data_IF_171883042028
#
_entry.id   IF_171883042028
#
_cell.length_a   1.000
_cell.length_b   1.000
_cell.length_c   1.000
_cell.angle_alpha   90.00
_cell.angle_beta   90.00
_cell.angle_gamma   90.00
#
_symmetry.space_group_name_H-M   'P 1'
#
loop_
_entity.id
_entity.type
_entity.pdbx_description
1 polymer ?
#
# COMPACT_ATOMS: atom_id res chain seq x y z
N UNK A 1 35.88 15.21 11.11
CA UNK A 1 35.85 14.13 10.35
C UNK A 1 35.55 12.83 11.24
N UNK A 2 35.75 12.51 12.19
CA UNK A 2 35.57 11.65 13.19
C UNK A 2 33.98 11.51 13.46
N UNK A 3 32.91 12.44 13.62
CA UNK A 3 31.66 12.57 13.68
C UNK A 3 31.09 12.03 11.82
N UNK A 4 31.52 12.36 10.89
CA UNK A 4 31.15 12.41 9.12
C UNK A 4 31.67 10.91 9.52
N UNK A 5 32.81 9.99 9.35
CA UNK A 5 33.52 9.16 9.18
C UNK A 5 32.16 8.01 9.86
N UNK A 6 31.58 7.98 11.23
CA UNK A 6 30.65 7.58 12.05
C UNK A 6 29.45 7.58 11.24
N UNK A 7 28.99 8.64 10.62
CA UNK A 7 27.78 8.42 9.88
C UNK A 7 27.38 8.35 8.86
N UNK A 8 28.69 7.96 7.87
CA UNK A 8 28.89 7.72 6.85
C UNK A 8 28.76 5.89 6.46
N UNK A 9 29.18 5.57 7.40
CA UNK A 9 29.62 4.20 7.94
C UNK A 9 28.12 3.57 8.44
N UNK A 10 27.14 4.43 9.04
CA UNK A 10 26.46 4.48 9.84
C UNK A 10 25.32 3.89 8.55
N UNK A 11 24.77 5.07 7.13
CA UNK A 11 24.41 5.44 6.96
C UNK A 11 24.27 4.40 5.44
N UNK A 12 26.01 4.14 4.75
CA UNK A 12 25.74 3.54 3.69
C UNK A 12 26.87 2.32 4.10
N UNK A 13 26.99 2.18 5.10
CA UNK A 13 28.47 0.82 5.48
C UNK A 13 27.97 -0.37 4.99
N UNK A 14 26.65 -0.93 4.52
CA UNK A 14 26.59 -1.98 3.76
C UNK A 14 26.69 -1.71 2.33
N UNK A 15 27.06 -0.51 1.72
CA UNK A 15 27.20 -0.05 0.35
C UNK A 15 28.61 0.34 0.09
N UNK A 16 29.18 0.00 0.60
CA UNK A 16 30.92 0.10 1.01
C UNK A 16 31.59 -1.01 0.77
N UNK A 17 32.31 -1.27 0.22
CA UNK A 17 33.11 -2.54 -0.02
C UNK A 17 33.91 -2.86 1.49
N UNK A 18 33.82 -1.72 2.19
CA UNK A 18 34.89 -1.96 3.27
C UNK A 18 34.05 -0.51 4.48
N UNK A 19 34.58 -1.13 5.87
CA UNK A 19 33.61 0.16 6.90
C UNK A 19 35.05 1.71 6.20
N UNK A 20 34.66 2.83 6.53
CA UNK A 20 35.41 4.13 5.92
C UNK A 20 36.29 4.33 7.01
N UNK A 21 37.93 4.57 7.20
CA UNK A 21 38.19 5.25 8.02
C UNK A 21 38.88 6.95 7.83
N UNK A 22 39.40 7.54 8.55
CA UNK A 22 39.28 8.98 8.58
C UNK A 22 40.88 9.53 7.72
N UNK A 23 41.12 8.25 7.05
CA UNK A 23 42.16 8.78 5.76
C UNK A 23 41.30 8.37 4.88
N UNK A 24 40.28 7.65 4.85
CA UNK A 24 39.57 7.64 3.40
C UNK A 24 38.76 8.76 3.21
N UNK A 25 38.66 9.83 3.79
CA UNK A 25 37.44 11.21 4.05
C UNK A 25 38.79 12.00 3.33
N UNK A 26 38.14 12.63 2.23
CA UNK A 26 38.53 14.17 1.94
C UNK A 26 37.31 15.29 2.17
N UNK A 27 37.65 16.09 2.52
CA UNK A 27 36.71 17.15 2.82
C UNK A 27 36.74 18.43 2.13
N UNK A 28 35.84 18.93 1.28
CA UNK A 28 35.70 19.87 0.35
C UNK A 28 35.07 21.15 1.03
N UNK A 29 34.59 22.36 0.57
CA UNK A 29 33.44 22.77 0.63
C UNK A 29 32.33 22.83 0.17
N UNK A 30 32.40 22.17 -1.47
CA UNK A 30 31.30 21.34 -2.29
C UNK A 30 30.86 20.28 -1.78
N UNK A 31 31.67 19.81 -1.27
CA UNK A 31 32.02 18.06 -1.42
C UNK A 31 32.83 16.97 -0.39
N UNK A 32 31.95 16.21 -0.13
CA UNK A 32 32.75 15.22 0.80
C UNK A 32 33.43 13.98 0.22
N UNK A 33 34.86 13.39 -0.57
CA UNK A 33 35.32 12.14 -1.25
C UNK A 33 35.53 11.28 -0.20
N UNK A 34 35.18 10.33 -0.42
CA UNK A 34 35.67 9.17 0.36
C UNK A 34 36.04 7.45 -0.65
N UNK A 35 36.67 6.83 -0.55
CA UNK A 35 37.50 5.81 -0.73
C UNK A 35 36.57 5.12 -2.45
N UNK A 36 35.04 5.04 -1.98
CA UNK A 36 34.61 4.23 -3.25
C UNK A 36 32.96 5.24 -3.73
N UNK A 37 33.04 6.65 -2.88
CA UNK A 37 32.11 7.42 -3.33
C UNK A 37 32.34 8.78 -2.85
N UNK A 38 31.30 9.68 -3.11
CA UNK A 38 31.54 11.09 -3.12
C UNK A 38 29.57 11.64 -2.52
N UNK A 39 30.05 12.70 -1.93
CA UNK A 39 28.53 13.76 -1.59
C UNK A 39 29.03 15.04 -2.43
N UNK A 40 28.12 15.35 -3.50
CA UNK A 40 28.18 16.52 -3.99
C UNK A 40 27.06 17.20 -3.55
N UNK A 41 26.96 18.86 -3.00
CA UNK A 41 26.43 19.77 -2.97
C UNK A 41 25.90 20.42 -4.28
N UNK A 42 24.54 20.58 -4.72
CA UNK A 42 23.78 21.26 -5.40
C UNK A 42 22.65 22.09 -5.23
N UNK A 43 23.28 23.17 -4.84
CA UNK A 43 22.60 24.02 -4.14
C UNK A 43 21.89 23.82 -2.65
N UNK A 44 20.75 23.57 -2.71
CA UNK A 44 19.85 23.28 -1.14
C UNK A 44 19.92 21.53 -1.43
N UNK A 45 20.55 20.39 -2.33
CA UNK A 45 21.00 19.50 -2.58
C UNK A 45 21.95 19.17 -1.75
N UNK A 46 22.32 17.48 -2.01
CA UNK A 46 23.40 16.84 -1.86
C UNK A 46 23.83 15.56 -2.99
N UNK A 47 23.78 15.33 -3.47
CA UNK A 47 23.95 13.84 -3.96
C UNK A 47 24.82 12.87 -3.73
N UNK A 48 24.68 11.68 -2.86
CA UNK A 48 25.14 10.92 -2.85
C UNK A 48 25.51 9.48 -3.64
N UNK A 49 26.88 9.97 -4.62
CA UNK A 49 27.27 8.49 -5.10
C UNK A 49 28.12 7.65 -4.47
N UNK A 50 28.04 6.13 -4.97
CA UNK A 50 28.62 5.53 -4.78
C UNK A 50 29.03 4.54 -5.59
N UNK A 51 30.76 3.99 -5.85
CA UNK A 51 30.61 3.29 -6.95
C UNK A 51 30.01 4.06 -8.61
N UNK A 52 29.86 5.20 -8.66
CA UNK A 52 29.47 5.99 -9.52
C UNK A 52 28.00 5.91 -9.59
N UNK A 53 27.49 5.59 -8.77
CA UNK A 53 25.57 5.33 -8.54
C UNK A 53 25.77 6.29 -7.87
N UNK A 54 24.37 7.07 -7.85
CA UNK A 54 23.71 7.86 -7.01
C UNK A 54 22.92 6.64 -5.97
N UNK A 55 23.46 6.91 -4.73
CA UNK A 55 22.31 5.90 -4.13
C UNK A 55 21.91 6.79 -2.87
N UNK A 56 21.69 8.24 -2.57
CA UNK A 56 21.09 9.03 -1.43
C UNK A 56 20.92 10.43 -2.38
N UNK A 57 20.07 11.41 -2.14
CA UNK A 57 19.80 12.83 -2.23
C UNK A 57 19.61 13.16 -0.81
N UNK A 58 20.43 14.34 -0.46
CA UNK A 58 19.78 15.02 0.58
C UNK A 58 19.68 16.16 0.60
N UNK A 59 19.17 16.64 1.55
CA UNK A 59 18.15 17.85 1.40
C UNK A 59 19.57 18.75 2.66
N UNK A 60 19.60 19.67 2.51
CA UNK A 60 21.07 20.52 3.11
C UNK A 60 20.05 22.28 3.13
N UNK A 61 19.78 22.17 4.22
CA UNK A 61 19.12 23.47 4.99
C UNK A 61 20.03 24.23 6.06
N UNK A 62 19.98 25.69 6.00
CA UNK A 62 20.40 26.50 6.87
C UNK A 62 19.38 26.70 7.78
N UNK A 63 19.46 26.44 9.51
CA UNK A 63 18.12 26.68 10.11
C UNK A 63 18.91 26.95 11.50
N UNK A 64 18.66 28.27 12.15
CA UNK A 64 19.19 28.46 13.61
C UNK A 64 21.03 28.71 13.57
N UNK A 65 21.54 29.32 11.83
CA UNK A 65 23.11 29.43 11.83
C UNK A 65 23.56 27.72 11.44
N UNK A 66 22.57 27.12 12.12
CA UNK A 66 23.53 25.61 11.60
C UNK A 66 23.20 25.07 10.77
N UNK A 67 23.96 24.24 9.94
CA UNK A 67 23.41 23.43 8.31
C UNK A 67 23.06 21.68 8.90
N UNK A 68 21.58 22.01 8.57
CA UNK A 68 21.29 20.85 8.33
C UNK A 68 20.82 19.77 7.45
N UNK A 69 21.33 18.88 7.35
CA UNK A 69 21.26 17.94 6.61
C UNK A 69 19.75 16.78 6.67
N UNK A 70 18.83 16.66 6.15
CA UNK A 70 17.94 15.60 5.76
C UNK A 70 17.64 14.84 4.75
N UNK A 71 17.61 13.23 4.64
CA UNK A 71 17.81 12.82 3.74
C UNK A 71 16.35 13.00 3.03
N UNK A 72 16.78 13.41 1.18
CA UNK A 72 15.34 13.37 0.77
C UNK A 72 15.24 11.57 0.23
N UNK A 73 13.92 11.84 1.31
CA UNK A 73 13.74 10.53 0.84
C UNK A 73 13.06 9.90 -0.20
N UNK A 74 13.83 10.27 -1.52
CA UNK A 74 13.46 9.52 -2.55
C UNK A 74 13.64 7.65 -2.48
N UNK A 75 12.12 7.31 -2.28
CA UNK A 75 12.05 5.68 -2.67
C UNK A 75 12.04 5.69 -4.04
N UNK A 76 12.49 4.59 -4.44
CA UNK A 76 12.37 4.39 -5.97
C UNK A 76 11.36 3.98 -6.41
N UNK A 77 10.07 3.42 -5.56
CA UNK A 77 8.96 3.01 -5.59
C UNK A 77 8.06 3.81 -4.33
N UNK A 78 7.90 4.79 -4.60
CA UNK A 78 7.23 5.80 -3.36
C UNK A 78 5.75 4.84 -3.12
N UNK A 79 5.33 5.19 -2.02
CA UNK A 79 3.41 5.09 -1.40
C UNK A 79 2.67 6.22 -1.85
N UNK A 80 1.40 6.06 -2.58
CA UNK A 80 0.83 7.29 -1.92
C UNK A 80 0.55 7.94 -1.40
N UNK A 81 0.45 9.00 -1.73
CA UNK A 81 0.32 10.17 -0.58
C UNK A 81 -0.95 11.01 -0.79
N UNK A 82 -1.38 11.63 0.37
CA UNK A 82 -2.52 12.60 -0.25
C UNK A 82 -1.49 13.92 0.10
N UNK A 83 -2.22 14.70 -1.07
CA UNK A 83 -1.05 15.88 -1.90
C UNK A 83 -1.44 17.32 -0.65
N UNK A 84 -2.69 17.35 0.17
CA UNK A 84 -3.05 18.47 0.97
C UNK A 84 -2.08 17.83 2.61
N UNK A 85 -2.17 16.61 3.00
CA UNK A 85 -1.89 16.63 4.14
C UNK A 85 -0.05 15.79 4.01
N UNK A 86 0.04 15.24 2.83
CA UNK A 86 1.42 14.18 2.85
C UNK A 86 1.38 12.96 3.05
N UNK A 87 0.14 12.86 4.20
CA UNK A 87 0.07 11.19 4.74
C UNK A 87 -0.06 10.60 3.80
N UNK A 88 0.53 8.95 3.74
CA UNK A 88 0.37 7.76 2.95
C UNK A 88 -1.25 7.70 2.85
N UNK A 89 -1.58 7.22 1.57
CA UNK A 89 -3.14 6.66 1.50
C UNK A 89 -3.37 6.02 0.49
N UNK A 90 -4.62 5.18 1.08
CA UNK A 90 -5.35 4.12 -0.29
C UNK A 90 -6.19 4.75 -0.97
N UNK A 91 -5.99 5.04 -2.75
CA UNK A 91 -6.94 6.03 -2.76
C UNK A 91 -8.33 4.98 -3.05
N UNK A 92 -9.53 5.77 -3.32
CA UNK A 92 -11.08 5.63 -3.63
C UNK A 92 -11.07 4.74 -4.62
N UNK A 93 -10.42 5.00 -5.62
CA UNK A 93 -10.15 3.94 -6.93
C UNK A 93 -9.25 2.67 -6.69
N UNK A 94 -8.14 2.77 -6.31
CA UNK A 94 -7.45 1.18 -5.48
C UNK A 94 -8.23 0.53 -4.42
N UNK A 95 -9.39 1.07 -3.48
CA UNK A 95 -10.25 -0.15 -2.90
C UNK A 95 -11.51 -0.15 -3.73
N UNK A 96 -11.61 0.69 -4.87
CA UNK A 96 -13.21 -0.29 -6.15
C UNK A 96 -12.26 -0.87 -6.56
N UNK A 97 -11.18 -1.15 -7.50
CA UNK A 97 -10.44 -2.04 -8.31
C UNK A 97 -10.09 -3.21 -7.21
N UNK A 98 -9.82 -3.02 -6.45
CA UNK A 98 -9.74 -4.42 -5.27
C UNK A 98 -10.78 -4.82 -4.92
N UNK A 99 -11.66 -4.67 -4.51
CA UNK A 99 -13.10 -4.91 -4.20
C UNK A 99 -13.78 -5.29 -5.29
N UNK A 100 -13.69 -4.56 -6.60
CA UNK A 100 -14.41 -4.94 -7.77
C UNK A 100 -13.81 -6.95 -8.44
N UNK A 101 -12.17 -6.54 -8.30
CA UNK A 101 -11.46 -7.67 -8.26
C UNK A 101 -12.02 -8.97 -7.10
N UNK A 102 -12.09 -8.94 -6.40
CA UNK A 102 -12.30 -9.85 -5.14
C UNK A 102 -14.08 -10.02 -5.62
N UNK A 103 -14.59 -9.34 -5.59
CA UNK A 103 -16.13 -9.69 -6.36
C UNK A 103 -16.41 -10.50 -7.21
N UNK A 104 -15.31 -10.41 -8.33
CA UNK A 104 -15.63 -11.42 -9.36
C UNK A 104 -15.28 -12.96 -8.74
N UNK A 105 -14.57 -13.13 -7.96
CA UNK A 105 -13.85 -14.48 -6.78
C UNK A 105 -14.98 -14.72 -6.25
N UNK A 106 -16.31 -14.02 -5.84
CA UNK A 106 -17.58 -14.94 -5.06
C UNK A 106 -17.42 -15.59 -5.82
N UNK A 107 -17.92 -17.07 -4.88
CA UNK A 107 -19.13 -18.20 -5.30
C UNK A 107 -20.15 -17.63 -5.14
N UNK A 108 -21.11 -17.34 -6.22
CA UNK A 108 -22.53 -16.78 -6.28
C UNK A 108 -22.86 -17.44 -8.03
N UNK A 109 -24.08 -17.78 -7.51
CA UNK A 109 -25.02 -17.98 -9.40
C UNK A 109 -24.75 -17.44 -10.37
N UNK A 110 -23.54 -17.81 -11.01
CA UNK A 110 -23.26 -17.11 -12.70
C UNK A 110 -24.20 -16.04 -13.07
N UNK A 111 -25.29 -16.21 -13.17
CA UNK A 111 -26.45 -15.88 -13.71
C UNK A 111 -26.41 -14.37 -12.82
N UNK A 112 -26.19 -14.17 -11.94
CA UNK A 112 -26.61 -13.03 -11.00
C UNK A 112 -25.58 -12.54 -10.56
N UNK A 113 -24.47 -13.31 -10.82
CA UNK A 113 -23.27 -12.12 -10.17
C UNK A 113 -22.99 -11.17 -11.01
N UNK A 114 -23.18 -11.41 -12.00
CA UNK A 114 -22.57 -10.11 -13.08
C UNK A 114 -23.62 -8.91 -12.71
N UNK A 115 -24.79 -9.48 -12.66
CA UNK A 115 -25.80 -7.60 -12.45
C UNK A 115 -25.71 -7.80 -11.11
N UNK A 116 -25.42 -8.49 -10.03
CA UNK A 116 -25.01 -8.07 -8.92
C UNK A 116 -23.81 -6.33 -8.78
N UNK A 117 -22.72 -7.59 -9.95
CA UNK A 117 -20.94 -6.76 -9.78
C UNK A 117 -21.70 -5.32 -10.67
N UNK A 118 -22.73 -5.21 -12.10
CA UNK A 118 -23.32 -3.94 -12.48
C UNK A 118 -24.20 -3.21 -11.54
N UNK A 119 -24.34 -3.72 -10.53
CA UNK A 119 -25.44 -3.17 -9.48
C UNK A 119 -24.75 -1.89 -8.92
N UNK A 120 -23.59 -2.79 -7.96
CA UNK A 120 -22.49 -2.43 -7.15
C UNK A 120 -21.54 -1.24 -7.77
N UNK A 121 -20.98 -1.74 -8.21
CA UNK A 121 -19.76 -0.96 -9.34
C UNK A 121 -19.62 -0.13 -9.97
N UNK A 122 -20.90 -0.19 -11.24
CA UNK A 122 -21.33 0.58 -12.56
C UNK A 122 -20.68 -0.20 -13.44
N UNK A 123 -20.78 0.30 -14.47
CA UNK A 123 -20.26 -0.37 -15.88
C UNK A 123 -18.58 0.30 -16.04
N UNK A 124 -18.00 -0.09 -16.81
CA UNK A 124 -16.42 -0.86 -17.46
C UNK A 124 -16.39 0.90 -18.16
N UNK A 125 -15.60 1.66 -18.42
CA UNK A 125 -15.11 2.83 -18.88
C UNK A 125 -15.46 2.00 -20.66
N UNK A 126 -16.19 2.59 -21.33
CA UNK A 126 -16.55 2.54 -23.08
C UNK A 126 -18.39 2.25 -22.94
N UNK A 127 -18.55 1.46 -22.39
CA UNK A 127 -20.24 1.70 -22.49
C UNK A 127 -21.05 2.69 -22.51
N UNK A 128 -22.03 2.91 -23.50
CA UNK A 128 -22.67 3.95 -24.22
C UNK A 128 -24.04 4.27 -22.94
N UNK A 129 -23.93 3.29 -21.92
CA UNK A 129 -25.25 3.43 -20.64
C UNK A 129 -24.12 3.91 -19.65
N UNK A 130 -24.75 4.81 -19.16
CA UNK A 130 -23.35 4.89 -18.21
C UNK A 130 -23.99 4.55 -16.81
N UNK A 131 -24.35 3.32 -16.14
CA UNK A 131 -24.63 3.11 -15.06
C UNK A 131 -23.73 3.51 -13.79
N UNK A 132 -24.10 4.21 -12.72
CA UNK A 132 -23.90 4.82 -11.72
C UNK A 132 -23.73 3.35 -10.74
N UNK A 133 -22.28 2.87 -10.31
CA UNK A 133 -22.82 1.96 -9.37
C UNK A 133 -23.27 2.65 -7.61
N UNK A 134 -23.88 1.43 -7.37
CA UNK A 134 -24.11 2.21 -5.80
C UNK A 134 -23.63 2.01 -4.46
N UNK A 135 -21.87 1.80 -4.81
CA UNK A 135 -20.92 1.94 -3.91
C UNK A 135 -20.25 3.09 -3.88
N UNK A 136 -19.75 3.87 -3.08
CA UNK A 136 -18.95 4.65 -2.83
C UNK A 136 -17.81 4.48 -1.65
N UNK A 137 -16.43 4.64 -2.68
CA UNK A 137 -15.50 4.36 -1.71
C UNK A 137 -15.17 5.93 -1.19
N UNK A 138 -13.91 5.71 0.18
CA UNK A 138 -13.12 7.08 0.73
C UNK A 138 -11.91 6.60 1.05
N UNK A 139 -10.93 7.84 0.76
CA UNK A 139 -9.76 7.30 0.96
C UNK A 139 -9.67 7.04 2.17
N UNK A 140 -8.80 6.17 2.27
CA UNK A 140 -8.05 5.85 3.85
C UNK A 140 -6.75 6.40 3.83
N UNK A 141 -6.41 7.17 5.15
CA UNK A 141 -4.74 7.73 5.13
C UNK A 141 -4.25 6.99 6.01
N UNK A 142 -2.77 7.30 6.59
CA UNK A 142 -2.31 6.05 7.44
C UNK A 142 -1.61 7.39 8.28
N UNK A 143 -1.63 7.69 9.76
CA UNK A 143 -0.82 8.38 10.28
C UNK A 143 0.42 8.06 10.38
N UNK A 144 0.46 6.88 10.18
CA UNK A 144 2.46 6.58 10.76
C UNK A 144 2.63 6.54 9.52
N UNK A 145 4.38 7.01 9.15
CA UNK A 145 5.27 6.93 8.66
C UNK A 145 5.70 5.81 7.50
N UNK A 146 5.39 5.91 6.51
CA UNK A 146 6.05 4.62 6.16
C UNK A 146 7.18 4.53 5.99
N UNK A 147 8.04 3.06 5.34
CA UNK A 147 9.17 2.10 6.13
C UNK A 147 9.52 1.78 4.72
N UNK A 148 11.00 2.07 4.87
CA UNK A 148 11.64 0.94 3.48
C UNK A 148 11.75 -0.07 3.69
N UNK A 149 11.37 -1.11 2.78
CA UNK A 149 11.49 -2.65 2.89
C UNK A 149 12.26 -2.78 1.39
N UNK A 150 12.83 -3.91 1.50
CA UNK A 150 13.49 -4.84 0.42
C UNK A 150 12.63 -5.83 -0.38
N UNK A 151 12.77 -5.90 -1.41
CA UNK A 151 12.05 -7.64 -2.42
C UNK A 151 13.16 -7.66 -3.05
N UNK A 152 13.73 -9.16 -2.94
CA UNK A 152 14.48 -9.49 -3.64
C UNK A 152 13.85 -10.74 -4.14
N UNK A 153 13.90 -10.42 -6.18
CA UNK A 153 13.12 -11.14 -6.88
C UNK A 153 13.91 -12.48 -6.84
N UNK A 154 13.56 -13.75 -6.42
CA UNK A 154 13.94 -15.28 -6.99
C UNK A 154 13.78 -15.87 -8.18
N UNK A 155 15.06 -16.24 -8.87
CA UNK A 155 14.96 -17.36 -9.74
C UNK A 155 13.86 -18.96 -9.09
N UNK A 156 12.94 -19.09 -9.93
CA UNK A 156 12.16 -20.57 -9.01
C UNK A 156 12.69 -21.25 -9.05
N UNK A 157 13.41 -22.15 -10.21
CA UNK A 157 14.23 -23.21 -10.34
C UNK A 157 15.46 -23.31 -9.65
N UNK A 158 16.30 -22.02 -9.50
CA UNK A 158 17.64 -21.88 -9.05
C UNK A 158 17.76 -21.42 -6.93
N UNK A 159 16.26 -20.78 -6.87
CA UNK A 159 16.21 -20.36 -5.89
C UNK A 159 17.31 -18.66 -5.49
N UNK A 160 18.34 -18.56 -6.69
CA UNK A 160 18.74 -17.28 -6.42
C UNK A 160 18.90 -16.26 -6.82
N UNK A 161 18.94 -14.99 -6.90
CA UNK A 161 18.82 -13.70 -6.88
C UNK A 161 18.00 -13.60 -8.58
N UNK A 162 17.23 -13.36 -9.20
CA UNK A 162 16.96 -12.89 -10.55
C UNK A 162 17.50 -11.79 -10.71
N UNK A 163 17.26 -10.90 -10.23
CA UNK A 163 17.50 -9.45 -10.21
C UNK A 163 18.28 -8.89 -8.73
N UNK A 164 18.95 -7.33 -8.74
CA UNK A 164 19.10 -7.46 -7.61
C UNK A 164 17.92 -6.73 -6.54
N UNK A 165 18.27 -6.36 -5.43
CA UNK A 165 17.36 -6.15 -3.99
C UNK A 165 16.81 -5.09 -4.57
N UNK A 166 15.19 -4.47 -4.34
CA UNK A 166 14.50 -3.80 -5.01
C UNK A 166 13.94 -3.07 -3.47
N UNK A 167 14.13 -1.71 -3.40
CA UNK A 167 13.63 -0.77 -2.42
C UNK A 167 12.28 -0.59 -2.79
N UNK A 168 11.32 -0.94 -1.66
CA UNK A 168 10.18 -0.27 -1.55
C UNK A 168 9.95 0.27 -0.39
N UNK A 169 8.83 1.45 -0.51
CA UNK A 169 8.04 2.13 0.64
C UNK A 169 6.92 1.09 0.71
N UNK A 170 6.84 1.09 2.05
CA UNK A 170 5.60 0.33 1.91
C UNK A 170 5.08 0.62 3.93
N UNK A 171 4.15 0.93 3.71
CA UNK A 171 3.20 0.44 4.93
C UNK A 171 3.21 -0.75 6.06
N UNK A 172 4.40 -0.92 7.36
CA UNK A 172 4.24 -2.01 7.88
C UNK A 172 3.46 -3.23 8.83
N UNK A 173 3.12 -4.21 8.79
CA UNK A 173 2.25 -4.84 9.34
C UNK A 173 2.02 -4.18 10.46
N UNK A 174 0.71 -4.33 11.55
CA UNK A 174 0.13 -3.74 12.31
C UNK A 174 -0.33 -2.13 12.43
N UNK A 175 0.35 -1.52 11.30
CA UNK A 175 -0.40 -0.19 10.84
C UNK A 175 -2.27 -0.25 11.29
N UNK A 176 -2.31 0.63 11.10
CA UNK A 176 -4.08 0.72 11.28
C UNK A 176 -4.56 1.97 10.77
N UNK A 177 -5.79 1.96 10.03
CA UNK A 177 -5.98 2.67 8.81
C UNK A 177 -7.82 2.27 8.85
N UNK A 178 -8.42 3.12 8.70
CA UNK A 178 -10.07 3.07 8.35
C UNK A 178 -10.49 3.30 7.15
N UNK A 179 -11.39 2.54 6.74
CA UNK A 179 -12.35 1.82 5.49
C UNK A 179 -13.29 2.05 5.72
N UNK A 180 -13.55 3.33 4.93
CA UNK A 180 -15.24 3.67 4.63
C UNK A 180 -15.91 3.40 3.37
N UNK A 181 -16.89 2.88 3.30
CA UNK A 181 -17.59 2.70 2.33
C UNK A 181 -19.10 2.81 2.72
N UNK A 182 -19.52 3.45 1.14
CA UNK A 182 -21.10 4.01 1.23
C UNK A 182 -21.53 3.16 0.54
N UNK A 183 -22.90 2.27 0.64
CA UNK A 183 -23.91 2.13 -0.13
C UNK A 183 -24.98 2.35 -0.21
N UNK A 184 -25.50 2.92 -1.42
CA UNK A 184 -26.88 4.20 -1.64
C UNK A 184 -27.08 2.87 -3.05
N UNK A 185 -28.54 2.79 -2.99
CA UNK A 185 -29.49 2.12 -3.36
C UNK A 185 -29.87 2.85 -4.92
N UNK A 186 -29.23 3.90 -5.35
CA UNK A 186 -29.47 4.83 -6.32
C UNK A 186 -28.22 5.19 -7.39
N UNK A 187 -29.03 5.19 -8.36
CA UNK A 187 -29.81 5.36 -9.22
C UNK A 187 -30.76 4.23 -8.92
N UNK A 188 -32.41 3.81 -8.79
CA UNK A 188 -33.09 2.71 -8.74
C UNK A 188 -33.71 3.01 -10.14
N UNK A 189 -32.83 1.93 -10.79
CA UNK A 189 -33.50 1.83 -12.29
C UNK A 189 -34.98 1.18 -12.35
N UNK A 190 -35.80 1.36 -13.40
CA UNK A 190 -36.97 1.23 -13.46
C UNK A 190 -37.91 -0.33 -13.07
N UNK A 191 -36.96 -1.05 -12.83
CA UNK A 191 -37.10 -2.24 -12.27
C UNK A 191 -36.91 -2.06 -10.83
N UNK A 192 -36.12 -1.34 -10.29
CA UNK A 192 -35.91 -1.60 -8.65
C UNK A 192 -36.52 -2.53 -7.89
N UNK A 193 -36.50 -3.53 -7.47
CA UNK A 193 -37.02 -4.46 -6.65
C UNK A 193 -35.92 -4.32 -4.83
N UNK A 194 -36.68 -4.24 -3.85
CA UNK A 194 -36.16 -3.96 -2.46
C UNK A 194 -35.50 -5.13 -2.17
N UNK A 195 -35.69 -6.30 -2.71
CA UNK A 195 -34.97 -7.45 -2.05
C UNK A 195 -33.31 -7.21 -2.95
N UNK A 196 -33.07 -6.48 -3.83
CA UNK A 196 -31.82 -6.46 -4.26
C UNK A 196 -30.87 -5.78 -3.18
N UNK A 197 -31.62 -4.86 -2.34
CA UNK A 197 -30.81 -4.39 -1.26
C UNK A 197 -29.76 -5.64 -0.44
N UNK A 198 -30.85 -6.60 -0.10
CA UNK A 198 -30.63 -7.57 0.75
C UNK A 198 -29.66 -8.42 0.26
N UNK A 199 -29.91 -8.57 -0.82
CA UNK A 199 -28.66 -9.09 -1.77
C UNK A 199 -27.52 -8.78 -2.12
N UNK A 200 -27.67 -7.57 -2.49
CA UNK A 200 -26.41 -6.64 -2.52
C UNK A 200 -25.59 -6.84 -1.69
N UNK A 201 -26.08 -6.35 -0.02
CA UNK A 201 -25.05 -6.57 1.07
C UNK A 201 -24.60 -7.93 1.39
N UNK A 202 -25.38 -8.79 0.88
CA UNK A 202 -24.97 -10.30 1.39
C UNK A 202 -23.36 -10.59 0.87
N UNK A 203 -23.75 -10.06 -0.85
CA UNK A 203 -22.52 -10.59 -1.61
C UNK A 203 -21.59 -9.50 -1.46
N UNK A 204 -22.00 -8.21 -1.33
CA UNK A 204 -21.06 -7.34 -0.98
C UNK A 204 -20.09 -7.95 0.50
N UNK A 205 -20.55 -8.61 1.53
CA UNK A 205 -20.09 -9.26 2.59
C UNK A 205 -18.97 -10.29 2.09
N UNK A 206 -19.82 -11.10 1.26
CA UNK A 206 -18.60 -12.09 1.42
C UNK A 206 -16.98 -11.34 0.35
N UNK A 207 -17.58 -10.27 -0.55
CA UNK A 207 -16.41 -9.78 -1.78
C UNK A 207 -15.47 -8.91 -0.32
N UNK A 208 -15.89 -8.25 0.43
CA UNK A 208 -15.13 -7.74 1.56
C UNK A 208 -14.24 -8.77 2.11
N UNK A 209 -14.63 -9.94 2.91
CA UNK A 209 -14.33 -10.68 3.57
C UNK A 209 -12.85 -11.48 2.31
N UNK A 210 -13.11 -11.43 1.37
CA UNK A 210 -12.09 -12.14 0.11
C UNK A 210 -10.97 -10.94 0.05
N UNK A 211 -11.39 -9.61 -0.31
CA UNK A 211 -10.52 -8.73 -0.44
C UNK A 211 -9.69 -8.71 1.22
N UNK A 212 -10.07 -8.41 1.75
CA UNK A 212 -9.63 -8.52 3.11
C UNK A 212 -8.48 -9.67 3.46
N UNK A 213 -9.16 -10.95 3.18
CA UNK A 213 -8.59 -12.40 4.38
C UNK A 213 -7.63 -13.08 3.21
N UNK A 214 -7.80 -12.46 1.90
CA UNK A 214 -7.38 -13.35 0.77
C UNK A 214 -6.70 -12.81 -0.37
N UNK A 215 -7.36 -11.97 -0.74
CA UNK A 215 -6.65 -11.44 -2.24
C UNK A 215 -6.02 -10.10 -1.90
N UNK A 216 -6.22 -9.21 -0.72
CA UNK A 216 -5.70 -7.79 -0.56
C UNK A 216 -5.97 -6.95 -1.33
N UNK A 217 -5.69 -6.05 -1.13
CA UNK A 217 -6.00 -3.88 -1.64
C UNK A 217 -4.50 -4.03 -2.01
N UNK A 218 -3.40 -4.61 -2.40
CA UNK A 218 -2.29 -4.01 -2.72
C UNK A 218 -1.81 -4.25 -4.38
N UNK A 219 -1.24 -3.61 -5.01
CA UNK A 219 -0.87 -3.98 -6.25
C UNK A 219 0.10 -5.35 -6.08
N UNK A 220 0.90 -5.92 -4.99
CA UNK A 220 1.86 -6.58 -4.58
C UNK A 220 1.23 -8.33 -3.82
N UNK A 221 -0.22 -8.41 -4.74
CA UNK A 221 -1.05 -9.35 -3.67
C UNK A 221 -0.14 -10.65 -3.90
N UNK A 222 0.44 -11.27 -5.23
CA UNK A 222 1.17 -12.71 -4.91
C UNK A 222 2.22 -12.67 -4.03
N UNK A 223 2.74 -11.55 -3.06
CA UNK A 223 3.74 -11.97 -2.17
C UNK A 223 3.12 -10.81 -1.13
N UNK A 224 1.85 -11.50 -0.68
CA UNK A 224 1.36 -11.14 0.27
C UNK A 224 0.94 -9.68 1.10
N UNK A 225 1.16 -9.09 0.07
CA UNK A 225 0.73 -7.69 0.68
C UNK A 225 -1.05 -6.98 0.78
N UNK A 226 -0.85 -6.11 1.56
CA UNK A 226 -2.46 -5.94 1.50
C UNK A 226 -2.91 -6.93 1.76
N UNK A 227 -3.44 -7.70 2.90
CA UNK A 227 -4.10 -8.37 3.56
C UNK A 227 -3.96 -7.92 4.80
N UNK A 228 -5.07 -7.98 5.31
CA UNK A 228 -5.35 -7.13 6.94
C UNK A 228 -5.41 -8.39 8.29
N UNK A 229 -5.32 -8.17 9.81
CA UNK A 229 -5.38 -9.03 10.59
C UNK A 229 -6.91 -9.29 10.63
N UNK A 230 -7.40 -9.95 11.14
CA UNK A 230 -8.36 -10.35 11.56
C UNK A 230 -9.18 -9.45 12.25
N UNK A 231 -10.17 -8.95 11.25
CA UNK A 231 -11.21 -7.58 12.14
C UNK A 231 -11.73 -8.87 13.65
N UNK A 232 -12.27 -7.75 14.67
CA UNK A 232 -12.93 -8.31 16.00
C UNK A 232 -14.61 -7.13 15.44
N UNK A 233 -15.75 -7.58 16.30
CA UNK A 233 -16.48 -7.14 16.06
C UNK A 233 -16.76 -5.79 16.40
N UNK A 234 -16.00 -5.37 17.42
CA UNK A 234 -15.89 -3.70 17.54
C UNK A 234 -14.97 -2.90 16.50
N UNK A 235 -14.47 -3.53 15.35
CA UNK A 235 -13.52 -2.89 14.49
C UNK A 235 -14.60 -2.74 13.51
N UNK A 236 -16.01 -3.03 13.32
CA UNK A 236 -17.16 -3.04 12.37
C UNK A 236 -17.87 -2.54 12.71
N UNK A 237 -18.26 -1.07 12.19
CA UNK A 237 -19.35 -0.44 12.22
C UNK A 237 -20.29 -0.86 11.27
N UNK A 238 -21.39 -0.60 11.35
CA UNK A 238 -22.50 -0.24 10.42
C UNK A 238 -23.56 0.44 10.77
N UNK A 239 -24.15 0.73 9.24
CA UNK A 239 -25.05 1.78 9.97
C UNK A 239 -25.76 1.72 8.13
N UNK A 240 -26.83 1.37 9.01
CA UNK A 240 -27.91 1.08 9.82
C UNK A 240 -27.83 -0.50 10.23
N UNK A 241 -28.42 -0.51 11.64
CA UNK A 241 -27.75 -1.30 12.67
C UNK A 241 -28.08 -2.70 12.49
N UNK A 242 -29.77 -2.87 11.87
CA UNK A 242 -30.03 -3.44 11.32
C UNK A 242 -29.61 -4.53 10.25
N UNK A 243 -29.02 -3.97 9.79
CA UNK A 243 -27.89 -4.31 8.59
C UNK A 243 -26.61 -5.19 9.08
N UNK A 244 -26.46 -5.12 10.32
CA UNK A 244 -24.93 -5.00 10.88
C UNK A 244 -24.70 -6.63 10.46
N UNK A 245 -26.06 -7.58 11.02
CA UNK A 245 -25.50 -9.03 11.00
C UNK A 245 -25.10 -9.55 9.80
N UNK A 246 -25.58 -8.80 8.74
CA UNK A 246 -25.26 -9.18 7.19
C UNK A 246 -23.39 -9.41 7.17
N UNK A 247 -22.97 -8.09 8.14
CA UNK A 247 -21.23 -8.56 7.97
C UNK A 247 -20.85 -8.65 9.00
N UNK A 248 -21.11 -9.62 9.55
CA UNK A 248 -21.09 -10.43 11.30
C UNK A 248 -19.62 -11.73 10.10
N UNK A 249 -20.22 -12.11 9.21
CA UNK A 249 -18.83 -12.68 8.60
C UNK A 249 -17.71 -12.09 8.62
N UNK A 250 -17.85 -10.74 8.60
CA UNK A 250 -15.74 -9.95 8.61
C UNK A 250 -15.46 -10.09 9.99
N UNK A 251 -15.77 -10.41 11.27
CA UNK A 251 -15.79 -10.82 12.57
C UNK A 251 -15.73 -11.98 12.93
N UNK A 252 -16.58 -12.84 12.64
CA UNK A 252 -17.20 -14.15 12.99
C UNK A 252 -16.21 -15.43 12.90
N UNK A 253 -15.52 -16.32 13.63
CA UNK A 253 -14.96 -17.76 12.99
C UNK A 253 -15.74 -18.56 11.58
N UNK A 254 -15.04 -18.39 10.68
CA UNK A 254 -16.37 -19.92 9.88
C UNK A 254 -15.65 -20.93 10.54
N UNK A 255 -16.37 -21.40 11.61
CA UNK A 255 -16.02 -22.63 12.01
C UNK A 255 -16.17 -23.93 10.48
N UNK A 256 -14.71 -24.03 9.95
CA UNK A 256 -14.93 -24.78 8.73
C UNK A 256 -14.74 -26.58 9.59
N UNK A 257 -16.06 -26.82 10.32
CA UNK A 257 -15.87 -28.81 10.80
C UNK A 257 -16.24 -28.79 9.06
N UNK A 258 -15.47 -29.08 7.73
CA UNK A 258 -15.95 -30.06 6.62
C UNK A 258 -14.92 -30.84 6.93
N UNK A 259 -14.97 -32.10 7.46
CA UNK A 259 -14.54 -33.08 7.71
C UNK A 259 -14.34 -33.14 5.76
N UNK A 260 -13.19 -33.28 5.44
CA UNK A 260 -13.20 -34.21 4.11
C UNK A 260 -12.36 -35.28 4.90
N UNK A 261 -13.80 -36.23 4.48
CA UNK A 261 -13.63 -37.67 4.86
C UNK A 261 -12.27 -38.15 3.74
N UNK A 262 -11.65 -38.89 4.18
CA UNK A 262 -10.35 -39.82 4.04
C UNK A 262 -10.57 -40.47 2.25
#
# INVERSE_FOLDING_TARGET
IKKIKKELNRRYGSKLDDKLDEKDIKIWDDRIEFRTGKIVKENEFAKVFINDKTVDILIVKKEEGEVKVYSSRIFENPIVRDKFTGLPMVRPSTWKGHLRFAARMVEWDKGNKDKIIRRLFGNESGDDNVLKGRLYFFPTFFKEKARRDVITPLKRDTRTPARGPISIEVMKSGVKGEFYLLYIPYPREKEFKKEEIKEDLRFLAEALKLMFYTYGFSAKKTSGFGVIERLKEDDVDVHPEDKRDIFSILYTKVNNNVNYGA
#
